data_IF_325517240789
#
_entry.id   IF_325517240789
#
_cell.length_a   1.000
_cell.length_b   1.000
_cell.length_c   1.000
_cell.angle_alpha   90.00
_cell.angle_beta   90.00
_cell.angle_gamma   90.00
#
_symmetry.space_group_name_H-M   'P 1'
#
loop_
_entity.id
_entity.type
_entity.pdbx_description
1 polymer ?
#
# COMPACT_ATOMS: atom_id res chain seq x y z
N UNK A 1 -32.23 -7.08 -22.31
CA UNK A 1 -30.96 -6.94 -23.03
C UNK A 1 -29.93 -5.89 -21.89
N UNK A 2 -30.79 -4.38 -21.52
CA UNK A 2 -30.01 -3.73 -21.09
C UNK A 2 -29.31 -4.24 -19.61
N UNK A 3 -30.44 -4.31 -18.81
CA UNK A 3 -29.56 -4.84 -17.58
C UNK A 3 -28.49 -5.89 -17.37
N UNK A 4 -28.92 -7.08 -18.54
CA UNK A 4 -27.46 -7.95 -18.52
C UNK A 4 -26.15 -7.47 -19.17
N UNK A 5 -26.82 -6.01 -19.77
CA UNK A 5 -24.92 -5.42 -20.63
C UNK A 5 -24.65 -4.78 -18.84
N UNK A 6 -25.20 -4.36 -18.01
CA UNK A 6 -24.73 -3.29 -17.67
C UNK A 6 -23.98 -4.35 -16.24
N UNK A 7 -24.07 -6.00 -15.97
CA UNK A 7 -24.31 -6.53 -15.24
C UNK A 7 -22.62 -7.20 -16.16
N UNK A 8 -23.30 -7.62 -17.31
CA UNK A 8 -21.50 -7.60 -17.59
C UNK A 8 -20.27 -6.42 -17.79
N UNK A 9 -20.74 -5.53 -17.73
CA UNK A 9 -19.80 -4.61 -17.50
C UNK A 9 -19.07 -4.24 -16.58
N UNK A 10 -20.57 -4.42 -15.33
CA UNK A 10 -20.15 -4.64 -13.70
C UNK A 10 -19.02 -5.62 -13.22
N UNK A 11 -19.23 -6.51 -14.00
CA UNK A 11 -18.65 -7.82 -13.75
C UNK A 11 -17.21 -8.03 -14.14
N UNK A 12 -17.12 -6.98 -15.93
CA UNK A 12 -15.77 -6.84 -16.61
C UNK A 12 -14.79 -5.61 -15.57
N UNK A 13 -15.29 -4.27 -15.22
CA UNK A 13 -14.97 -3.71 -14.56
C UNK A 13 -14.55 -4.14 -12.97
N UNK A 14 -14.83 -4.77 -12.41
CA UNK A 14 -14.51 -5.82 -11.32
C UNK A 14 -13.66 -6.41 -10.73
N UNK A 15 -13.20 -7.11 -12.64
CA UNK A 15 -12.07 -8.14 -12.81
C UNK A 15 -11.03 -7.24 -12.56
N UNK A 16 -10.66 -6.09 -12.80
CA UNK A 16 -9.67 -4.90 -12.88
C UNK A 16 -8.68 -5.23 -11.59
N UNK A 17 -9.24 -5.00 -10.61
CA UNK A 17 -8.51 -4.75 -9.27
C UNK A 17 -9.33 -5.74 -7.99
N UNK A 18 -9.85 -7.00 -8.20
CA UNK A 18 -10.21 -7.79 -7.24
C UNK A 18 -9.30 -8.37 -6.75
N UNK A 19 -8.20 -8.80 -7.64
CA UNK A 19 -7.43 -9.62 -7.43
C UNK A 19 -6.33 -8.79 -6.35
N UNK A 20 -5.81 -7.63 -6.60
CA UNK A 20 -4.91 -6.73 -5.78
C UNK A 20 -5.85 -6.51 -4.35
N UNK A 21 -6.89 -6.30 -4.86
CA UNK A 21 -7.85 -5.38 -3.35
C UNK A 21 -8.20 -6.84 -2.60
N UNK A 22 -8.45 -8.47 -2.97
CA UNK A 22 -8.08 -9.51 -1.92
C UNK A 22 -6.96 -9.15 -1.50
N UNK A 23 -5.79 -9.37 -1.86
CA UNK A 23 -4.77 -9.63 -1.66
C UNK A 23 -4.44 -8.37 -0.52
N UNK A 24 -5.14 -7.44 -0.22
CA UNK A 24 -4.89 -6.81 1.10
C UNK A 24 -5.58 -6.73 1.59
N UNK A 25 -6.58 -7.07 1.19
CA UNK A 25 -7.80 -7.76 2.67
C UNK A 25 -7.31 -9.13 3.05
N UNK A 26 -6.55 -9.70 2.76
CA UNK A 26 -6.31 -10.77 2.80
C UNK A 26 -4.65 -11.04 4.07
N UNK A 27 -3.77 -9.60 3.61
CA UNK A 27 -3.00 -9.13 4.32
C UNK A 27 -2.96 -9.23 5.94
N UNK A 28 -3.12 -9.28 6.96
CA UNK A 28 -2.91 -9.54 7.97
C UNK A 28 -3.41 -10.75 8.46
N UNK A 29 -3.36 -12.16 7.50
CA UNK A 29 -3.15 -13.32 7.43
C UNK A 29 -1.73 -13.76 6.91
N UNK A 30 -1.50 -12.89 5.59
CA UNK A 30 -0.35 -13.51 4.82
C UNK A 30 0.84 -13.07 6.07
N UNK A 31 0.95 -12.37 6.69
CA UNK A 31 1.83 -11.37 7.29
C UNK A 31 2.06 -12.65 8.88
N UNK A 32 1.08 -13.43 8.84
CA UNK A 32 1.27 -14.57 10.00
C UNK A 32 2.09 -15.73 9.29
N UNK A 33 1.82 -15.83 8.45
CA UNK A 33 2.59 -16.96 7.41
C UNK A 33 3.82 -17.23 6.57
N UNK A 34 3.92 -15.60 5.80
CA UNK A 34 5.07 -15.43 5.24
C UNK A 34 6.21 -15.40 6.25
N UNK A 35 7.66 -15.19 6.02
CA UNK A 35 8.76 -15.45 5.74
C UNK A 35 8.87 -14.21 6.16
N UNK A 36 7.99 -12.78 5.39
CA UNK A 36 8.62 -11.59 5.30
C UNK A 36 7.89 -10.61 6.41
N UNK A 37 6.45 -11.38 7.36
CA UNK A 37 6.12 -10.71 8.51
C UNK A 37 5.61 -9.46 7.67
N UNK A 38 5.56 -7.98 8.87
CA UNK A 38 5.02 -6.66 8.30
C UNK A 38 5.64 -6.18 7.34
N UNK A 39 7.55 -6.39 6.98
CA UNK A 39 7.57 -5.77 5.58
C UNK A 39 6.94 -6.44 4.47
N UNK A 40 5.55 -7.55 4.24
CA UNK A 40 5.09 -7.66 3.09
C UNK A 40 4.20 -6.66 2.35
N UNK A 41 3.32 -6.04 3.73
CA UNK A 41 3.07 -4.11 2.54
C UNK A 41 3.94 -3.36 1.99
N UNK A 42 4.75 -3.30 2.47
CA UNK A 42 6.15 -2.28 2.02
C UNK A 42 6.68 -3.25 0.65
N UNK A 43 6.93 -4.32 0.72
CA UNK A 43 6.75 -5.02 -1.04
C UNK A 43 5.94 -5.14 -1.91
N UNK A 44 5.17 -5.36 -1.66
CA UNK A 44 3.67 -5.63 -2.10
C UNK A 44 3.27 -4.43 -2.99
N UNK A 45 3.67 -3.02 -2.11
CA UNK A 45 3.37 -1.57 -2.25
C UNK A 45 4.28 -1.22 -3.48
N UNK A 46 6.05 -1.72 -3.27
CA UNK A 46 6.45 -1.15 -4.33
C UNK A 46 6.74 -1.78 -5.55
N UNK A 47 6.41 -3.38 -5.49
CA UNK A 47 6.09 -4.33 -6.53
C UNK A 47 4.86 -3.52 -7.46
N UNK A 48 3.43 -3.17 -6.95
CA UNK A 48 2.27 -2.77 -7.71
C UNK A 48 2.67 -1.42 -8.27
N UNK A 49 3.86 -0.46 -7.53
CA UNK A 49 4.22 0.91 -8.10
C UNK A 49 5.35 0.51 -9.72
N UNK A 50 5.54 -0.83 -9.30
CA UNK A 50 6.73 -0.89 -11.02
C UNK A 50 5.61 -1.31 -11.80
N UNK A 51 4.61 -1.71 -11.85
CA UNK A 51 3.93 -2.51 -12.55
C UNK A 51 3.19 -1.38 -13.32
N UNK A 52 2.93 -0.06 -12.79
CA UNK A 52 2.97 1.38 -13.56
C UNK A 52 3.62 1.29 -15.21
N UNK A 53 4.69 0.32 -15.31
CA UNK A 53 5.34 0.17 -16.26
C UNK A 53 4.47 -0.54 -17.50
N UNK A 54 3.31 -1.14 -17.00
CA UNK A 54 2.15 -2.29 -17.79
C UNK A 54 1.70 -0.93 -18.99
N UNK A 55 0.90 0.04 -17.75
CA UNK A 55 0.50 1.28 -18.71
C UNK A 55 1.16 2.13 -19.33
N UNK A 56 2.50 2.30 -19.22
CA UNK A 56 3.34 2.97 -20.04
C UNK A 56 4.08 2.53 -21.20
N UNK A 57 3.76 1.05 -21.28
CA UNK A 57 3.97 0.15 -22.52
C UNK A 57 3.28 0.43 -23.63
N UNK A 58 2.02 0.06 -22.67
CA UNK A 58 0.49 0.16 -23.77
C UNK A 58 0.23 1.45 -24.46
N UNK A 59 0.68 2.78 -23.70
CA UNK A 59 1.05 3.89 -23.99
C UNK A 59 2.09 4.36 -25.30
N UNK A 60 3.30 3.28 -25.06
CA UNK A 60 4.23 3.66 -25.87
C UNK A 60 4.00 2.85 -27.08
N UNK A 61 3.16 1.85 -26.72
CA UNK A 61 3.09 0.60 -27.79
C UNK A 61 1.98 1.50 -29.24
N UNK A 62 0.76 2.17 -28.27
CA UNK A 62 0.20 3.08 -28.78
C UNK A 62 0.17 4.10 -29.62
N UNK A 63 1.50 4.65 -29.10
CA UNK A 63 2.44 5.96 -29.87
C UNK A 63 3.55 5.54 -30.72
N UNK A 64 3.85 4.56 -30.81
CA UNK A 64 4.83 3.62 -32.09
C UNK A 64 3.98 3.15 -32.95
N UNK A 65 2.90 2.52 -32.86
CA UNK A 65 2.00 1.60 -33.67
C UNK A 65 0.90 2.08 -33.52
N UNK A 66 0.09 3.04 -34.02
CA UNK A 66 -1.13 3.35 -34.28
C UNK A 66 -1.94 2.61 -34.96
N UNK A 67 -3.20 1.67 -34.51
CA UNK A 67 -3.32 0.82 -35.20
C UNK A 67 -3.28 -0.57 -34.98
N UNK A 68 -1.79 -0.87 -34.86
CA UNK A 68 -2.05 -2.61 -34.53
C UNK A 68 -2.48 -3.05 -33.25
N UNK A 69 -3.10 -2.29 -32.31
CA UNK A 69 -3.73 -2.86 -31.08
C UNK A 69 -4.98 -2.38 -31.32
N UNK A 70 -5.62 -3.77 -31.72
CA UNK A 70 -6.88 -3.86 -31.36
C UNK A 70 -7.37 -4.25 -29.59
N UNK A 71 -8.50 -3.47 -29.51
CA UNK A 71 -8.66 -3.58 -28.24
C UNK A 71 -9.26 -4.48 -27.86
N UNK A 72 -9.79 -5.72 -28.72
CA UNK A 72 -10.68 -6.83 -28.12
C UNK A 72 -9.42 -7.66 -28.23
N UNK A 73 -8.55 -7.95 -28.87
CA UNK A 73 -7.30 -9.19 -28.54
C UNK A 73 -6.76 -8.34 -27.44
N UNK A 74 -6.31 -7.38 -27.16
CA UNK A 74 -5.62 -6.99 -25.92
C UNK A 74 -6.48 -7.27 -24.70
N UNK A 75 -7.68 -6.98 -24.72
CA UNK A 75 -8.84 -7.32 -23.70
C UNK A 75 -8.74 -8.39 -23.31
N UNK A 76 -8.56 -9.43 -24.17
CA UNK A 76 -8.51 -11.12 -24.21
C UNK A 76 -7.45 -11.67 -23.51
N UNK A 77 -6.41 -10.99 -24.34
CA UNK A 77 -4.82 -11.37 -23.48
C UNK A 77 -4.62 -11.08 -22.33
N UNK A 78 -5.22 -9.51 -22.08
CA UNK A 78 -5.04 -9.62 -20.22
C UNK A 78 -5.79 -10.13 -19.54
N UNK A 79 -7.55 -10.68 -20.13
CA UNK A 79 -7.83 -11.41 -18.91
C UNK A 79 -7.76 -13.04 -19.21
N UNK A 80 -6.99 -13.47 -20.33
CA UNK A 80 -6.13 -15.13 -19.76
C UNK A 80 -5.21 -14.90 -19.10
N UNK A 81 -4.02 -13.80 -19.27
CA UNK A 81 -2.84 -13.70 -18.34
C UNK A 81 -3.10 -13.66 -16.96
N UNK A 82 -4.18 -12.65 -16.89
CA UNK A 82 -4.25 -12.54 -15.26
C UNK A 82 -5.64 -13.92 -14.73
N UNK A 83 -6.14 -14.40 -15.41
CA UNK A 83 -6.97 -15.66 -15.21
C UNK A 83 -5.21 -16.58 -14.59
N UNK A 84 -4.68 -17.30 -15.53
CA UNK A 84 -3.53 -17.92 -15.82
C UNK A 84 -2.54 -17.75 -14.16
N UNK A 85 -2.52 -16.14 -14.25
CA UNK A 85 -1.66 -16.09 -13.46
C UNK A 85 -2.62 -15.64 -11.65
N UNK A 86 -3.65 -16.19 -11.62
CA UNK A 86 -4.43 -16.04 -10.06
C UNK A 86 -4.71 -17.18 -10.19
N UNK A 87 -4.52 -18.38 -11.30
CA UNK A 87 -4.34 -20.01 -10.89
C UNK A 87 -3.24 -20.29 -9.98
N UNK A 88 -2.24 -19.90 -10.70
CA UNK A 88 -0.85 -19.90 -10.57
C UNK A 88 -0.94 -19.78 -9.04
N UNK A 89 -1.25 -18.15 -8.33
CA UNK A 89 -1.27 -17.90 -7.36
C UNK A 89 -1.42 -18.59 -6.34
N UNK A 90 -2.96 -19.43 -6.39
CA UNK A 90 -3.61 -19.68 -5.74
C UNK A 90 -2.56 -21.31 -5.34
N UNK A 91 -1.71 -21.57 -6.36
CA UNK A 91 -0.89 -22.99 -5.93
C UNK A 91 0.60 -22.21 -5.19
N UNK A 92 1.10 -21.52 -5.81
CA UNK A 92 2.26 -20.73 -5.48
C UNK A 92 2.54 -20.08 -4.21
N UNK A 93 1.26 -19.74 -3.99
CA UNK A 93 1.48 -18.50 -3.08
C UNK A 93 2.48 -18.58 -1.42
N UNK A 94 2.43 -20.20 -0.97
CA UNK A 94 3.09 -20.72 0.05
C UNK A 94 4.35 -21.26 -0.18
N UNK A 95 4.93 -20.93 -1.59
CA UNK A 95 6.16 -21.97 -1.97
C UNK A 95 7.10 -20.60 -1.69
N UNK A 96 8.24 -20.88 -0.59
CA UNK A 96 9.15 -19.98 -0.18
C UNK A 96 10.79 -20.70 -0.64
N UNK A 97 11.57 -19.71 -1.25
CA UNK A 97 13.00 -20.09 -1.65
C UNK A 97 13.36 -18.97 -1.05
N UNK A 98 15.05 -20.00 -1.01
CA UNK A 98 16.32 -19.58 0.02
C UNK A 98 16.74 -18.25 -1.31
N UNK A 99 16.85 -16.85 -0.61
CA UNK A 99 17.34 -15.93 -1.17
C UNK A 99 18.29 -14.73 -0.28
N UNK A 100 19.33 -14.48 -0.93
CA UNK A 100 20.47 -13.65 0.06
C UNK A 100 20.44 -13.71 1.17
N UNK A 101 20.61 -15.73 1.52
CA UNK A 101 20.71 -15.88 2.95
C UNK A 101 19.62 -15.66 4.34
N UNK A 102 18.34 -15.70 3.25
CA UNK A 102 17.23 -16.04 4.16
C UNK A 102 16.02 -16.89 3.12
N UNK A 103 14.47 -17.06 3.90
CA UNK A 103 13.78 -17.26 3.29
C UNK A 103 13.00 -16.29 2.52
N UNK A 104 12.67 -16.57 1.29
CA UNK A 104 11.61 -15.01 0.87
C UNK A 104 10.51 -16.38 0.06
N UNK A 105 9.58 -15.33 -0.10
CA UNK A 105 8.11 -15.99 -0.73
C UNK A 105 8.21 -14.61 -2.14
N UNK A 106 9.12 -15.73 -2.86
CA UNK A 106 9.58 -14.85 -4.07
C UNK A 106 8.31 -15.16 -5.25
N UNK A 107 8.14 -16.61 -5.39
CA UNK A 107 7.04 -16.92 -6.30
C UNK A 107 5.83 -15.70 -6.15
N UNK A 108 5.35 -15.37 -4.96
CA UNK A 108 4.17 -14.70 -4.19
C UNK A 108 4.57 -13.48 -4.90
N UNK A 109 5.80 -13.12 -4.79
CA UNK A 109 6.16 -11.41 -4.88
C UNK A 109 5.74 -11.79 -6.58
N UNK A 110 6.74 -11.93 -7.28
CA UNK A 110 6.84 -12.29 -8.65
C UNK A 110 5.48 -12.33 -9.47
N UNK A 111 4.71 -13.09 -8.97
CA UNK A 111 2.94 -13.72 -9.08
C UNK A 111 1.83 -12.14 -8.70
N UNK A 112 2.23 -11.79 -7.43
CA UNK A 112 1.92 -10.39 -7.24
C UNK A 112 2.48 -8.96 -8.35
N UNK A 113 3.79 -8.96 -8.94
CA UNK A 113 3.97 -8.20 -9.63
C UNK A 113 3.22 -8.41 -11.34
N UNK A 114 2.65 -9.66 -11.59
CA UNK A 114 2.16 -9.93 -13.11
C UNK A 114 1.11 -9.79 -12.23
N UNK A 115 0.05 -10.10 -11.49
CA UNK A 115 -1.29 -9.63 -11.10
C UNK A 115 -1.54 -7.87 -11.20
N UNK A 116 -0.45 -7.19 -10.76
CA UNK A 116 -0.43 -5.65 -10.35
C UNK A 116 -0.06 -5.17 -11.68
N UNK A 117 0.60 -5.88 -12.46
CA UNK A 117 0.71 -5.50 -14.16
C UNK A 117 -0.06 -5.71 -15.22
N UNK A 118 -1.10 -6.98 -14.96
CA UNK A 118 -2.57 -7.10 -15.93
C UNK A 118 -3.50 -5.83 -14.81
N UNK A 119 -3.91 -5.96 -13.73
CA UNK A 119 -4.74 -5.35 -13.67
C UNK A 119 -4.00 -4.00 -13.71
N UNK A 120 -3.58 -2.95 -14.00
CA UNK A 120 -2.84 -1.55 -13.82
C UNK A 120 -3.08 -1.41 -15.40
N UNK A 121 -2.49 -2.73 -16.38
CA UNK A 121 -2.58 -3.02 -17.50
C UNK A 121 -4.82 -2.34 -18.24
N UNK A 122 -5.41 -3.37 -17.42
CA UNK A 122 -6.24 -3.02 -17.69
C UNK A 122 -7.42 -2.27 -17.74
N UNK A 123 -7.11 -1.23 -16.29
CA UNK A 123 -7.95 -0.39 -16.15
C UNK A 123 -7.82 0.50 -17.06
N UNK A 124 -6.43 1.04 -17.89
CA UNK A 124 -6.16 1.51 -18.80
C UNK A 124 -6.45 1.21 -20.35
N UNK A 125 -6.77 0.15 -20.82
CA UNK A 125 -7.28 -0.55 -21.61
C UNK A 125 -8.79 -1.24 -21.80
N UNK A 126 -9.33 -1.15 -20.63
CA UNK A 126 -10.47 -0.95 -20.52
C UNK A 126 -11.61 -0.11 -21.24
N UNK A 127 -11.02 0.97 -20.55
CA UNK A 127 -11.69 2.60 -20.93
C UNK A 127 -12.04 2.57 -22.74
N UNK A 128 -10.39 2.32 -23.07
CA UNK A 128 -10.79 2.64 -24.81
C UNK A 128 -11.59 1.43 -25.66
N UNK A 129 -12.06 0.28 -24.68
CA UNK A 129 -12.75 -0.98 -25.20
C UNK A 129 -14.39 0.01 -25.07
N UNK A 130 -14.63 0.44 -23.94
CA UNK A 130 -15.96 1.13 -23.21
C UNK A 130 -16.52 2.14 -24.17
N UNK A 131 -15.22 2.86 -24.82
CA UNK A 131 -15.71 4.05 -25.62
C UNK A 131 -16.42 4.12 -26.96
N UNK A 132 -16.15 2.62 -27.26
CA UNK A 132 -17.10 2.13 -28.38
C UNK A 132 -18.77 1.89 -28.35
N UNK A 133 -18.88 1.55 -26.25
CA UNK A 133 -20.25 1.80 -26.52
C UNK A 133 -21.05 2.82 -25.56
N UNK A 134 -22.06 3.32 -25.79
CA UNK A 134 -22.80 3.93 -24.99
C UNK A 134 -22.48 4.82 -23.66
N UNK A 135 -22.26 5.83 -23.92
CA UNK A 135 -21.50 6.48 -22.56
C UNK A 135 -21.81 6.16 -21.42
N UNK A 136 -23.33 5.69 -21.12
CA UNK A 136 -24.14 5.00 -20.02
C UNK A 136 -23.46 3.99 -19.13
N UNK A 137 -22.54 2.88 -19.90
CA UNK A 137 -22.05 2.22 -19.58
C UNK A 137 -20.51 2.04 -19.15
N UNK A 138 -19.85 3.79 -18.94
CA UNK A 138 -18.77 3.69 -18.33
C UNK A 138 -18.99 3.99 -16.52
N UNK A 139 -20.04 4.61 -16.29
CA UNK A 139 -20.30 4.58 -15.18
C UNK A 139 -20.71 3.37 -14.20
N UNK A 140 -21.17 2.27 -15.00
CA UNK A 140 -21.16 1.33 -14.60
C UNK A 140 -19.94 0.11 -14.53
N UNK A 141 -19.16 0.73 -15.21
CA UNK A 141 -17.93 0.06 -14.91
C UNK A 141 -16.90 0.31 -13.86
N UNK A 142 -16.91 2.13 -14.16
CA UNK A 142 -16.80 2.49 -12.47
C UNK A 142 -17.55 2.13 -11.13
N UNK A 143 -18.54 2.07 -11.39
CA UNK A 143 -19.15 1.10 -10.30
C UNK A 143 -18.52 -0.40 -9.64
N UNK A 144 -18.68 -0.85 -11.07
CA UNK A 144 -17.98 -2.26 -10.59
C UNK A 144 -16.45 -2.38 -10.58
N UNK A 145 -15.56 -1.46 -11.13
CA UNK A 145 -14.26 -0.97 -10.23
C UNK A 145 -14.28 -0.74 -8.87
N UNK A 146 -15.33 -0.14 -8.12
CA UNK A 146 -15.71 0.14 -6.87
C UNK A 146 -15.71 -1.10 -6.19
N UNK A 147 -16.72 -1.94 -6.74
CA UNK A 147 -16.92 -3.47 -6.18
C UNK A 147 -15.54 -4.24 -6.27
N UNK A 148 -14.79 -3.97 -6.52
CA UNK A 148 -13.70 -5.20 -6.82
C UNK A 148 -13.23 -4.91 -5.33
N UNK A 149 -13.54 -3.90 -4.77
CA UNK A 149 -12.80 -3.74 -3.16
C UNK A 149 -13.87 -3.97 -1.77
N UNK A 150 -15.48 -3.66 -2.20
CA UNK A 150 -16.32 -4.76 -1.50
C UNK A 150 -16.64 -6.01 -1.37
N UNK A 151 -16.31 -6.62 -2.61
CA UNK A 151 -16.92 -8.07 -2.66
C UNK A 151 -15.80 -8.99 -1.94
N UNK A 152 -14.13 -8.53 -1.94
CA UNK A 152 -13.39 -9.49 -0.88
C UNK A 152 -13.18 -8.61 0.48
N UNK A 153 -13.38 -7.27 0.92
CA UNK A 153 -13.85 -7.19 2.28
C UNK A 153 -15.25 -7.82 2.83
N UNK A 154 -16.35 -8.18 1.96
CA UNK A 154 -17.41 -9.08 2.55
C UNK A 154 -16.62 -10.15 2.74
N UNK A 155 -15.97 -11.05 1.69
CA UNK A 155 -15.77 -12.25 2.37
C UNK A 155 -14.94 -12.09 3.62
N UNK A 156 -13.63 -11.21 3.62
CA UNK A 156 -12.55 -11.38 4.54
C UNK A 156 -13.90 -11.03 6.04
N UNK A 157 -14.69 -10.42 5.87
CA UNK A 157 -16.14 -10.09 6.80
C UNK A 157 -16.54 -11.17 7.32
N UNK A 158 -16.72 -11.96 6.50
CA UNK A 158 -17.80 -13.12 6.51
C UNK A 158 -16.68 -14.60 7.15
N UNK A 159 -15.44 -14.56 6.65
CA UNK A 159 -14.24 -15.31 7.40
C UNK A 159 -13.96 -14.87 8.99
N UNK A 160 -14.12 -13.67 9.02
CA UNK A 160 -13.75 -13.37 10.58
C UNK A 160 -12.34 -12.61 10.98
N UNK A 161 -11.77 -12.21 9.68
CA UNK A 161 -10.40 -11.57 9.39
C UNK A 161 -10.28 -10.60 10.30
N UNK A 162 -10.09 -10.61 11.67
CA UNK A 162 -9.63 -8.92 12.62
C UNK A 162 -10.57 -9.49 14.03
N UNK A 163 -11.00 -11.10 14.22
CA UNK A 163 -10.99 -11.30 15.46
C UNK A 163 -9.68 -12.02 15.68
N UNK A 164 -8.86 -11.08 16.51
CA UNK A 164 -7.83 -11.40 17.18
C UNK A 164 -8.21 -11.48 18.88
N UNK A 165 -8.74 -12.61 19.14
CA UNK A 165 -8.86 -12.78 20.37
C UNK A 165 -7.27 -12.53 21.35
N UNK A 166 -7.57 -11.10 21.84
CA UNK A 166 -6.84 -11.20 22.76
C UNK A 166 -6.86 -12.03 23.93
N UNK A 167 -6.01 -13.04 24.29
CA UNK A 167 -6.09 -13.92 25.27
C UNK A 167 -5.54 -12.78 26.03
N UNK A 168 -6.26 -12.76 27.21
CA UNK A 168 -6.11 -12.41 28.02
C UNK A 168 -4.97 -12.73 29.06
N UNK A 169 -3.77 -12.44 29.24
CA UNK A 169 -3.14 -13.13 30.00
C UNK A 169 -3.71 -13.68 31.30
N UNK A 170 -3.93 -14.87 32.11
CA UNK A 170 -3.78 -15.29 32.98
C UNK A 170 -2.95 -14.41 34.03
N UNK A 171 -3.13 -13.35 34.69
CA UNK A 171 -2.67 -11.84 35.44
C UNK A 171 -3.63 -11.34 36.03
N UNK A 172 -4.42 -11.58 37.24
CA UNK A 172 -5.48 -10.86 37.13
C UNK A 172 -4.75 -9.55 37.92
N UNK A 173 -6.28 -8.84 37.63
CA UNK A 173 -5.78 -7.04 38.04
C UNK A 173 -5.13 -6.45 39.60
N UNK A 174 -4.93 -7.54 39.99
CA UNK A 174 -4.13 -7.23 41.65
C UNK A 174 -2.74 -6.68 41.54
N UNK A 175 -2.10 -7.10 40.56
CA UNK A 175 -0.83 -6.97 40.82
C UNK A 175 0.48 -5.94 40.26
N UNK A 176 -0.90 -5.13 39.68
CA UNK A 176 -0.44 -3.63 39.25
C UNK A 176 -0.24 -2.47 39.92
N UNK A 177 -1.28 -2.54 41.07
CA UNK A 177 -1.34 -1.87 42.24
C UNK A 177 0.19 -1.73 43.22
N UNK A 178 0.59 -3.15 43.48
CA UNK A 178 1.42 -3.33 44.02
C UNK A 178 3.17 -3.32 43.96
N UNK A 179 3.16 -3.03 42.42
CA UNK A 179 4.64 -2.72 41.61
C UNK A 179 4.63 -0.88 42.00
N UNK A 180 2.76 -0.41 41.53
CA UNK A 180 3.24 1.32 42.11
C UNK A 180 3.46 1.83 43.50
N UNK A 181 2.88 1.08 44.30
CA UNK A 181 3.26 0.92 46.19
C UNK A 181 4.43 0.45 46.17
N UNK A 182 5.33 -0.35 45.31
CA UNK A 182 6.91 -0.72 46.02
C UNK A 182 7.62 0.42 45.69
N UNK A 183 7.25 1.35 44.36
CA UNK A 183 8.06 2.51 43.99
C UNK A 183 7.85 3.84 44.73
N UNK A 184 6.69 4.15 45.97
CA UNK A 184 6.74 5.42 46.81
C UNK A 184 6.95 4.85 47.96
N UNK A 185 7.87 3.61 48.01
CA UNK A 185 8.47 3.89 49.40
C UNK A 185 9.92 3.65 49.81
N UNK A 186 10.80 3.90 48.21
CA UNK A 186 12.63 3.14 48.29
C UNK A 186 13.19 4.73 48.45
N UNK A 187 13.54 4.74 49.08
CA UNK A 187 15.16 5.66 49.66
C UNK A 187 14.83 7.35 48.65
N UNK A 188 14.78 7.74 50.13
CA UNK A 188 15.29 9.59 49.92
C UNK A 188 17.44 9.36 49.75
N UNK A 189 17.33 9.92 48.32
CA UNK A 189 18.63 10.86 47.89
C UNK A 189 18.80 11.92 47.69
N UNK A 190 18.96 13.57 48.34
CA UNK A 190 19.21 14.17 47.62
C UNK A 190 20.00 14.93 46.58
N UNK A 191 18.92 15.27 45.70
CA UNK A 191 19.75 15.74 43.97
C UNK A 191 19.14 17.38 44.04
N UNK A 192 20.31 18.32 43.99
CA UNK A 192 19.51 19.68 43.84
C UNK A 192 18.77 20.15 42.88
N UNK A 193 17.43 20.74 42.73
CA UNK A 193 16.67 21.27 41.43
C UNK A 193 17.39 22.66 41.38
N UNK A 194 17.68 23.09 40.11
CA UNK A 194 17.90 24.80 40.12
C UNK A 194 16.47 25.18 39.65
N UNK A 195 16.84 27.04 39.91
CA UNK A 195 15.85 27.76 40.13
C UNK A 195 14.96 28.25 39.03
N UNK A 196 14.14 28.66 39.23
CA UNK A 196 12.89 28.82 37.99
C UNK A 196 13.22 30.30 37.68
N UNK A 197 13.86 30.55 36.47
CA UNK A 197 13.72 32.03 35.90
C UNK A 197 12.23 31.90 35.23
N UNK A 198 11.42 32.93 35.73
CA UNK A 198 10.12 34.06 35.05
C UNK A 198 10.94 35.22 34.34
N UNK A 199 9.74 35.89 33.79
CA UNK A 199 8.72 35.34 32.93
C UNK A 199 8.95 36.37 31.65
N UNK A 200 8.49 35.33 30.31
CA UNK A 200 8.02 36.61 29.27
C UNK A 200 6.67 35.62 28.46
N UNK A 201 5.98 36.77 28.56
CA UNK A 201 5.16 37.39 27.55
C UNK A 201 4.02 36.52 26.74
N UNK A 202 3.14 36.76 27.00
CA UNK A 202 1.44 36.97 26.10
C UNK A 202 1.71 37.45 24.68
N UNK A 203 1.99 36.03 24.04
CA UNK A 203 1.42 36.77 22.32
C UNK A 203 0.61 35.41 21.66
N UNK A 204 -0.37 36.06 20.62
CA UNK A 204 -1.11 34.84 19.96
C UNK A 204 -0.01 34.20 19.06
N UNK A 205 -1.26 33.07 18.56
CA UNK A 205 -0.34 32.13 17.22
C UNK A 205 -1.09 32.88 15.65
N UNK A 206 -0.79 33.55 15.17
CA UNK A 206 -0.69 33.80 13.89
C UNK A 206 0.19 34.00 12.51
N UNK A 207 1.69 33.97 13.12
CA UNK A 207 3.12 34.38 12.14
C UNK A 207 3.84 33.29 11.97
N UNK A 208 3.07 31.89 11.80
CA UNK A 208 4.28 30.82 11.53
C UNK A 208 4.33 30.35 10.23
N UNK A 209 3.07 30.93 9.09
CA UNK A 209 2.84 30.49 7.96
C UNK A 209 2.96 31.79 6.86
N UNK A 210 4.32 32.02 6.64
CA UNK A 210 4.84 33.07 5.80
C UNK A 210 6.43 33.19 5.34
N UNK A 211 7.15 32.13 6.07
CA UNK A 211 8.71 32.23 6.07
C UNK A 211 9.19 30.93 5.04
N UNK A 212 8.24 30.35 4.08
CA UNK A 212 8.93 29.29 3.67
C UNK A 212 8.90 29.00 1.99
N UNK A 213 8.55 29.94 1.02
CA UNK A 213 8.59 30.41 0.17
C UNK A 213 9.83 31.53 -0.68
N UNK A 214 10.21 30.39 -1.53
CA UNK A 214 11.84 31.26 -2.32
C UNK A 214 13.20 30.75 -1.82
N UNK A 215 13.76 30.04 -1.96
CA UNK A 215 15.83 30.33 -2.05
C UNK A 215 15.45 30.72 -3.70
N UNK A 216 16.99 30.81 -4.08
CA UNK A 216 18.31 30.22 -3.10
C UNK A 216 19.78 30.96 -3.51
N UNK A 217 20.86 30.60 -3.82
CA UNK A 217 21.68 31.33 -3.97
C UNK A 217 23.02 31.63 -3.29
N UNK A 218 23.96 30.69 -3.75
CA UNK A 218 25.24 31.25 -3.85
C UNK A 218 26.66 32.29 -3.01
N UNK A 219 27.60 31.31 -2.36
CA UNK A 219 28.91 31.85 -2.55
C UNK A 219 29.22 32.37 -1.59
N UNK A 220 30.61 32.01 -0.67
CA UNK A 220 32.33 32.35 -1.47
C UNK A 220 32.96 32.52 0.12
N UNK A 221 34.18 31.82 -0.21
CA UNK A 221 35.45 32.10 0.48
C UNK A 221 35.60 31.14 2.09
N UNK A 222 36.27 30.71 2.19
CA UNK A 222 37.32 30.48 1.60
C UNK A 222 39.12 31.15 2.62
N UNK A 223 39.90 30.30 3.09
CA UNK A 223 41.13 30.58 3.94
C UNK A 223 40.85 31.07 5.10
N UNK A 224 41.72 30.83 6.18
CA UNK A 224 43.00 30.00 6.44
C UNK A 224 43.85 30.90 7.47
N UNK A 225 44.43 30.51 8.67
CA UNK A 225 45.42 31.12 9.57
C UNK A 225 45.35 30.19 11.15
N UNK A 226 45.98 30.14 11.84
CA UNK A 226 47.30 29.81 11.66
C UNK A 226 47.22 31.31 12.83
N UNK A 227 47.60 31.05 14.19
CA UNK A 227 48.43 30.72 15.10
C UNK A 227 48.72 31.52 16.23
N UNK A 228 49.15 31.47 17.07
CA UNK A 228 49.11 30.75 18.57
C UNK A 228 48.88 31.69 19.85
N UNK A 229 49.08 30.77 21.18
CA UNK A 229 49.36 31.29 22.25
C UNK A 229 49.42 32.33 23.01
N UNK A 230 48.93 32.23 24.14
CA UNK A 230 49.48 32.71 25.94
C UNK A 230 48.65 31.99 26.73
#
# INVERSE_FOLDING_TARGET
>A
MAALTHLLVCVFGMGSWVAINGLWVELPLLVTELPEGWYLPSYLTVVIQLANVGPLLVTLLHHFRPGCLLEVPVVFAVLVVGTIACVLFAFLWNMTSWVLGGQHSVAFIVLTFLLALVDCTSSVTFLPFMSRLPTHYLTTFFVGEGFSGLLPALVALAQGSGITSVSALPGGPHSAGDRLRGLQHGHGCHEPLPAPAGPLGRGSPHRALLGAVHGPSQLRQGHAGCDPAR
#
